data_IF_588415232829
#
_entry.id   IF_588415232829
#
_cell.length_a   1.000
_cell.length_b   1.000
_cell.length_c   1.000
_cell.angle_alpha   90.00
_cell.angle_beta   90.00
_cell.angle_gamma   90.00
#
_symmetry.space_group_name_H-M   'P 1'
#
loop_
_entity.id
_entity.type
_entity.pdbx_description
1 polymer ?
#
# COMPACT_ATOMS: atom_id res chain seq x y z
N UNK A 1 16.32 9.33 -5.59
CA UNK A 1 16.39 8.17 -5.18
C UNK A 1 15.82 7.69 -6.19
N UNK A 2 16.11 5.93 -6.76
CA UNK A 2 15.43 5.20 -7.42
C UNK A 2 13.69 5.32 -7.77
N UNK A 3 12.75 5.16 -8.79
CA UNK A 3 11.78 5.75 -8.58
C UNK A 3 11.25 3.94 -8.80
N UNK A 4 10.22 3.96 -8.02
CA UNK A 4 9.10 2.79 -7.67
C UNK A 4 8.09 2.26 -8.68
N UNK A 5 7.80 1.23 -9.24
CA UNK A 5 6.90 0.55 -10.40
C UNK A 5 6.18 -0.66 -9.68
N UNK A 6 5.17 -0.78 -10.51
CA UNK A 6 4.66 -1.93 -10.20
C UNK A 6 5.31 -3.09 -10.09
N UNK A 7 5.06 -3.90 -9.28
CA UNK A 7 5.75 -5.04 -9.00
C UNK A 7 7.12 -4.93 -7.78
N UNK A 8 7.57 -3.59 -7.97
CA UNK A 8 8.49 -3.31 -6.64
C UNK A 8 7.82 -4.36 -5.60
N UNK A 9 9.10 -4.59 -5.04
CA UNK A 9 8.15 -5.10 -3.47
C UNK A 9 8.10 -4.15 -2.29
N UNK A 10 7.19 -4.61 -0.94
CA UNK A 10 7.10 -3.36 -0.47
C UNK A 10 6.94 -3.97 1.06
N UNK A 11 8.28 -3.97 1.87
CA UNK A 11 8.63 -4.76 3.27
C UNK A 11 8.78 -3.61 4.23
N UNK A 12 8.49 -4.36 5.50
CA UNK A 12 8.21 -3.13 6.98
C UNK A 12 7.67 -4.28 7.80
N UNK A 13 7.25 -3.33 8.88
CA UNK A 13 6.67 -3.98 9.71
C UNK A 13 5.08 -3.44 10.34
N UNK A 14 4.62 -4.24 10.65
CA UNK A 14 2.72 -3.56 11.42
C UNK A 14 3.11 -3.86 12.57
N UNK A 15 1.81 -3.42 13.25
CA UNK A 15 1.75 -3.47 14.68
C UNK A 15 -0.07 -4.24 14.75
N UNK A 16 0.17 -5.09 14.71
CA UNK A 16 -1.65 -5.44 15.63
C UNK A 16 -1.82 -6.32 16.64
N UNK A 17 -2.96 -5.66 17.17
CA UNK A 17 -3.71 -6.20 18.55
C UNK A 17 -4.35 -7.45 18.16
N UNK A 18 -3.39 -8.49 19.45
CA UNK A 18 -4.04 -9.91 19.48
C UNK A 18 -3.76 -10.02 20.81
N UNK A 19 -5.25 -11.10 20.65
CA UNK A 19 -5.54 -11.78 22.01
C UNK A 19 -4.79 -13.13 22.35
N UNK A 20 -3.87 -11.98 23.31
CA UNK A 20 -2.85 -13.56 23.90
C UNK A 20 -3.59 -14.23 24.94
N UNK A 21 -3.83 -15.64 24.96
CA UNK A 21 -4.30 -16.21 26.10
C UNK A 21 -3.91 -16.72 27.19
N UNK A 22 -3.25 -15.76 27.93
CA UNK A 22 -2.51 -16.21 29.39
C UNK A 22 -2.07 -14.49 29.99
N UNK A 23 -3.27 -14.52 31.13
CA UNK A 23 -3.95 -15.12 32.14
C UNK A 23 -5.40 -15.07 32.09
N UNK A 24 -5.65 -13.94 30.57
CA UNK A 24 -6.84 -13.91 30.01
C UNK A 24 -6.37 -13.61 28.93
N UNK A 25 -7.54 -13.29 27.46
CA UNK A 25 -7.91 -12.85 26.82
C UNK A 25 -7.24 -11.42 26.65
N UNK A 26 -5.59 -11.02 26.32
CA UNK A 26 -5.79 -9.55 26.80
C UNK A 26 -5.28 -9.27 25.06
N UNK A 27 -5.55 -7.92 24.58
CA UNK A 27 -5.36 -7.41 23.75
C UNK A 27 -3.77 -6.59 23.64
N UNK A 28 -3.21 -7.58 23.35
CA UNK A 28 -1.15 -7.54 22.77
C UNK A 28 -1.26 -6.30 22.06
N UNK A 29 0.04 -5.66 21.86
CA UNK A 29 0.07 -4.92 20.15
C UNK A 29 1.47 -5.93 19.90
N UNK A 30 1.37 -6.89 18.66
CA UNK A 30 2.47 -7.66 18.05
C UNK A 30 3.10 -7.11 17.26
N UNK A 31 4.40 -7.00 16.79
CA UNK A 31 4.43 -6.89 15.57
C UNK A 31 4.42 -7.89 14.31
N UNK A 32 4.21 -7.60 13.57
CA UNK A 32 3.87 -8.27 12.02
C UNK A 32 4.70 -7.85 11.12
N UNK A 33 5.44 -8.71 10.08
CA UNK A 33 6.33 -8.44 9.38
C UNK A 33 5.27 -8.35 8.02
N UNK A 34 5.45 -7.21 7.25
CA UNK A 34 4.45 -7.01 6.38
C UNK A 34 5.10 -6.82 5.07
N UNK A 35 4.98 -7.80 4.12
CA UNK A 35 5.63 -8.26 2.71
C UNK A 35 4.84 -8.00 1.93
N UNK A 36 4.25 -7.33 0.82
CA UNK A 36 3.52 -6.78 -1.20
C UNK A 36 4.59 -6.76 -1.68
N UNK A 37 3.65 -7.08 -2.48
CA UNK A 37 4.33 -5.62 -4.17
C UNK A 37 3.72 -4.74 -4.61
N UNK A 38 3.64 -4.36 -5.40
CA UNK A 38 3.01 -2.92 -5.68
C UNK A 38 2.08 -3.36 -6.93
N UNK A 39 1.13 -2.56 -6.95
CA UNK A 39 0.27 -3.54 -8.09
C UNK A 39 -0.26 -4.38 -8.07
N UNK A 40 -1.62 -4.74 -6.83
CA UNK A 40 -1.94 -6.16 -7.22
C UNK A 40 -2.85 -6.52 -8.01
N UNK A 41 -2.64 -7.84 -8.57
CA UNK A 41 -3.48 -8.00 -9.53
C UNK A 41 -4.87 -7.30 -10.23
N UNK A 42 -5.98 -7.20 -9.52
CA UNK A 42 -6.82 -6.49 -9.21
C UNK A 42 -7.03 -5.11 -9.73
N UNK A 43 -5.94 -4.16 -9.34
CA UNK A 43 -5.30 -2.92 -10.18
C UNK A 43 -4.71 -3.33 -11.73
N UNK A 44 -4.04 -4.00 -11.79
CA UNK A 44 -3.40 -4.05 -12.99
C UNK A 44 -4.73 -4.74 -14.33
N UNK A 45 -5.37 -5.99 -13.43
CA UNK A 45 -6.90 -5.92 -14.53
C UNK A 45 -7.74 -5.01 -15.05
N UNK A 46 -7.52 -4.01 -13.86
CA UNK A 46 -8.59 -3.13 -13.86
C UNK A 46 -8.06 -1.73 -14.88
N UNK A 47 -6.88 -1.44 -14.82
CA UNK A 47 -5.93 -0.63 -16.02
C UNK A 47 -5.98 -1.56 -17.69
N UNK A 48 -5.69 -2.72 -17.13
CA UNK A 48 -5.93 -3.25 -18.48
C UNK A 48 -6.63 -3.63 -19.54
N UNK A 49 -8.06 -3.54 -18.74
CA UNK A 49 -9.04 -3.40 -19.61
C UNK A 49 -9.50 -1.36 -19.58
N UNK A 50 -9.31 -0.84 -18.72
CA UNK A 50 -9.54 0.77 -18.83
C UNK A 50 -8.62 1.11 -19.74
N UNK A 51 -7.51 1.02 -20.00
CA UNK A 51 -6.77 1.84 -20.61
C UNK A 51 -6.96 1.67 -22.92
N UNK A 52 -7.56 0.39 -22.87
CA UNK A 52 -7.89 0.34 -24.34
C UNK A 52 -9.41 0.52 -24.02
N UNK A 53 -10.54 0.86 -23.29
CA UNK A 53 -11.28 1.23 -23.94
C UNK A 53 -11.54 2.97 -23.27
N UNK A 54 -10.27 3.46 -22.74
CA UNK A 54 -10.17 4.66 -23.01
C UNK A 54 -9.99 5.41 -24.61
N UNK A 55 -8.78 4.61 -24.76
CA UNK A 55 -8.06 4.87 -25.94
C UNK A 55 -8.78 4.47 -27.26
N UNK A 56 -10.23 3.47 -27.12
CA UNK A 56 -10.65 3.47 -27.92
C UNK A 56 -12.51 4.08 -28.63
N UNK A 57 -12.59 5.29 -26.96
CA UNK A 57 -13.17 6.13 -26.59
C UNK A 57 -13.43 7.39 -27.08
N UNK A 58 -12.06 7.89 -27.78
CA UNK A 58 -11.59 8.90 -28.01
C UNK A 58 -11.18 10.04 -26.76
N UNK A 59 -11.85 9.73 -25.87
CA UNK A 59 -10.96 10.68 -24.67
C UNK A 59 -9.85 10.35 -23.89
N UNK A 60 -8.84 9.91 -24.86
CA UNK A 60 -7.71 9.61 -24.47
C UNK A 60 -6.76 10.98 -23.88
N UNK A 61 -7.14 11.10 -23.06
CA UNK A 61 -5.77 12.45 -22.38
C UNK A 61 -4.73 11.86 -22.43
N UNK A 62 -4.15 12.90 -22.94
CA UNK A 62 -3.06 12.70 -23.38
C UNK A 62 -1.41 12.75 -22.27
N UNK A 63 -2.21 13.72 -21.09
CA UNK A 63 -2.08 14.30 -19.61
C UNK A 63 -2.16 12.96 -19.26
N UNK A 64 -2.73 11.88 -19.56
CA UNK A 64 -3.17 11.00 -18.14
C UNK A 64 -2.38 9.61 -18.73
N UNK A 65 -1.86 9.85 -19.79
CA UNK A 65 -1.25 8.34 -20.21
C UNK A 65 -0.26 7.79 -18.89
N UNK A 66 -0.68 6.74 -18.62
CA UNK A 66 0.40 6.14 -17.93
C UNK A 66 2.24 5.95 -17.91
N UNK A 67 2.32 6.73 -17.20
CA UNK A 67 4.31 6.79 -16.90
C UNK A 67 4.06 5.45 -16.64
N UNK A 68 5.12 5.21 -17.42
CA UNK A 68 6.26 4.02 -16.63
C UNK A 68 7.64 3.79 -16.68
N UNK A 69 7.96 3.53 -15.71
CA UNK A 69 9.24 3.24 -15.69
C UNK A 69 9.86 1.56 -15.75
N UNK A 70 10.82 1.76 -16.90
CA UNK A 70 11.20 0.32 -17.40
C UNK A 70 10.29 -0.46 -17.77
N UNK A 71 9.30 0.17 -18.56
CA UNK A 71 7.86 -0.41 -19.36
C UNK A 71 7.15 -0.93 -18.01
N UNK A 72 7.26 -0.91 -16.91
CA UNK A 72 6.08 -0.89 -15.77
C UNK A 72 5.41 0.37 -15.23
N UNK A 73 4.45 0.75 -14.79
CA UNK A 73 3.58 1.23 -14.24
C UNK A 73 4.54 2.10 -13.41
N UNK A 74 4.62 3.12 -13.47
CA UNK A 74 5.34 4.51 -11.86
C UNK A 74 4.21 3.81 -10.99
N UNK A 75 4.54 3.77 -9.95
CA UNK A 75 4.38 4.10 -8.00
C UNK A 75 4.01 5.69 -7.92
N UNK A 76 2.62 6.24 -7.58
CA UNK A 76 2.57 7.09 -7.39
C UNK A 76 1.77 7.33 -5.80
N UNK A 77 2.50 8.66 -4.77
CA UNK A 77 0.97 8.58 -3.99
C UNK A 77 -0.12 7.98 -3.82
N UNK A 78 -0.47 7.68 -2.93
CA UNK A 78 -2.21 6.87 -3.01
C UNK A 78 -1.83 5.56 -3.60
N UNK A 79 -1.20 4.98 -3.94
CA UNK A 79 -1.11 3.84 -4.20
C UNK A 79 -1.00 2.99 -3.15
N UNK A 80 -2.01 1.35 -2.91
CA UNK A 80 -2.47 0.48 -2.08
C UNK A 80 -1.34 -0.60 -2.64
N UNK A 81 -1.03 -1.21 -1.51
CA UNK A 81 -0.39 -2.61 -1.71
C UNK A 81 -0.79 -3.45 -0.59
N UNK A 82 -0.99 -4.73 -1.24
CA UNK A 82 -1.62 -5.67 -0.11
C UNK A 82 -0.72 -7.25 -0.20
N UNK A 83 -0.75 -7.20 1.02
CA UNK A 83 0.01 -8.38 1.70
C UNK A 83 -0.34 -9.69 1.27
N UNK A 84 -1.93 -9.93 1.05
CA UNK A 84 -2.55 -10.90 0.15
C UNK A 84 -1.24 -11.50 -0.82
N UNK A 85 -0.74 -10.53 -1.71
CA UNK A 85 -0.10 -10.83 -3.03
C UNK A 85 1.46 -11.45 -2.68
N UNK A 86 1.64 -11.81 -1.36
CA UNK A 86 3.14 -12.34 -0.71
C UNK A 86 2.86 -12.92 0.36
N UNK A 87 2.38 -12.43 1.65
CA UNK A 87 2.46 -12.56 2.77
C UNK A 87 0.68 -12.44 3.65
N UNK A 88 -0.10 -12.99 3.59
CA UNK A 88 -1.55 -12.27 4.11
C UNK A 88 -1.14 -12.25 5.61
N UNK A 89 -2.33 -11.61 6.47
CA UNK A 89 -1.66 -11.82 7.87
C UNK A 89 -2.27 -12.68 8.12
N UNK A 90 -1.43 -13.98 9.64
CA UNK A 90 -1.73 -14.57 10.08
C UNK A 90 -1.52 -14.61 11.33
N UNK A 91 -2.21 -14.44 12.87
CA UNK A 91 -2.14 -14.48 14.10
C UNK A 91 -1.06 -15.14 13.82
N UNK A 92 -0.15 -14.17 14.99
CA UNK A 92 1.56 -14.57 15.40
C UNK A 92 1.76 -14.27 16.74
N UNK A 93 2.29 -15.14 18.05
CA UNK A 93 2.81 -16.33 17.60
C UNK A 93 0.85 -17.23 17.69
N UNK A 94 1.77 -18.64 17.29
CA UNK A 94 0.43 -19.74 17.40
C UNK A 94 -0.87 -19.57 18.61
N UNK A 95 -1.64 -19.52 18.25
CA UNK A 95 -2.52 -19.74 19.63
C UNK A 95 -3.34 -18.36 20.17
N UNK A 96 -2.80 -17.12 19.85
CA UNK A 96 -3.20 -15.96 19.20
C UNK A 96 -4.23 -15.63 18.32
N UNK A 97 -5.54 -14.80 18.48
CA UNK A 97 -6.23 -14.40 17.29
C UNK A 97 -5.98 -12.58 17.61
N UNK A 98 -7.19 -12.52 16.44
CA UNK A 98 -6.76 -11.03 16.16
C UNK A 98 -7.81 -10.35 17.52
N UNK A 99 -7.51 -9.30 18.37
CA UNK A 99 -8.17 -8.52 19.16
C UNK A 99 -9.39 -7.67 18.02
N UNK A 100 -10.51 -7.55 19.10
CA UNK A 100 -11.54 -7.11 18.67
C UNK A 100 -10.92 -5.52 18.40
N UNK A 101 -10.03 -4.91 16.82
CA UNK A 101 -9.74 -3.54 17.10
C UNK A 101 -10.68 -3.29 15.94
N UNK A 102 -10.80 -1.76 15.85
CA UNK A 102 -11.34 -0.85 14.72
C UNK A 102 -10.19 -0.69 13.61
N UNK A 103 -11.22 -1.14 12.08
CA UNK A 103 -10.04 -1.24 11.36
C UNK A 103 -9.48 0.50 10.53
N UNK A 104 -8.24 0.32 10.98
CA UNK A 104 -7.78 1.80 10.62
C UNK A 104 -8.14 2.41 9.00
N UNK A 105 -9.10 3.96 9.27
CA UNK A 105 -9.81 4.54 8.11
C UNK A 105 -8.56 4.02 7.35
N UNK A 106 -9.21 4.14 5.83
CA UNK A 106 -8.28 4.07 4.66
C UNK A 106 -8.23 5.41 3.98
N UNK A 107 -7.15 6.28 4.12
CA UNK A 107 -7.28 7.59 2.99
C UNK A 107 -8.10 6.89 1.37
N UNK A 108 -8.90 7.64 1.20
CA UNK A 108 -9.33 7.61 -0.39
C UNK A 108 -8.29 7.94 -0.94
N UNK A 109 -7.91 7.32 -2.04
CA UNK A 109 -7.19 7.49 -3.31
C UNK A 109 -7.61 8.83 -3.80
N UNK A 110 -7.43 9.68 -3.38
CA UNK A 110 -7.76 11.70 -4.05
C UNK A 110 -8.04 12.67 -3.40
N UNK A 111 -8.82 13.08 -3.41
CA UNK A 111 -9.17 14.61 -3.10
C UNK A 111 -9.30 14.56 -1.57
N UNK A 112 -8.64 14.97 -0.53
CA UNK A 112 -8.86 14.86 0.87
C UNK A 112 -10.96 14.81 0.82
N UNK A 113 -11.41 13.63 1.48
CA UNK A 113 -12.69 14.09 2.42
C UNK A 113 -12.39 13.30 3.33
N UNK A 114 -13.32 13.48 4.58
CA UNK A 114 -13.56 13.02 6.05
C UNK A 114 -13.13 11.42 6.00
N UNK A 115 -12.77 10.66 7.04
CA UNK A 115 -12.36 9.18 7.41
C UNK A 115 -13.65 8.59 7.50
N UNK A 116 -13.56 7.28 6.77
CA UNK A 116 -14.65 6.91 7.38
C UNK A 116 -14.83 6.45 8.79
N UNK A 117 -16.14 5.79 9.26
CA UNK A 117 -15.87 5.52 10.37
C UNK A 117 -15.60 3.37 10.69
N UNK A 118 -14.89 3.48 11.78
CA UNK A 118 -14.29 2.53 11.77
C UNK A 118 -15.37 0.50 12.09
N UNK A 119 -14.39 -0.06 11.48
CA UNK A 119 -15.28 -1.22 11.15
C UNK A 119 -15.67 -2.43 12.27
N UNK A 120 -16.25 -3.58 12.10
CA UNK A 120 -16.28 -4.93 12.92
C UNK A 120 -15.08 -5.54 13.47
N UNK A 121 -14.53 -6.49 14.27
CA UNK A 121 -13.55 -7.18 14.26
C UNK A 121 -13.81 -8.24 13.50
N UNK A 122 -11.89 -7.50 12.70
CA UNK A 122 -11.88 -8.21 11.42
C UNK A 122 -10.69 -8.39 11.69
N UNK A 123 -9.96 -9.63 10.92
CA UNK A 123 -9.02 -9.53 10.36
C UNK A 123 -8.08 -8.16 9.74
N UNK A 124 -6.66 -7.48 10.27
CA UNK A 124 -6.26 -6.75 9.72
C UNK A 124 -5.85 -6.52 8.18
N UNK A 125 -6.18 -4.99 7.87
CA UNK A 125 -6.49 -4.78 6.58
C UNK A 125 -5.35 -5.56 5.33
N UNK A 126 -4.53 -5.79 6.28
CA UNK A 126 -3.34 -6.44 5.22
C UNK A 126 -2.79 -5.73 3.71
N UNK A 127 -2.82 -3.75 4.22
CA UNK A 127 -2.46 -2.99 3.15
C UNK A 127 -1.71 -2.08 3.56
N UNK A 128 -0.69 -1.80 2.86
CA UNK A 128 0.06 0.09 2.97
C UNK A 128 -0.95 0.68 1.89
N UNK A 129 -0.47 1.92 2.19
CA UNK A 129 -0.60 2.94 1.67
C UNK A 129 0.63 3.95 1.00
N UNK A 130 0.65 4.41 0.15
CA UNK A 130 2.14 5.21 -0.76
C UNK A 130 1.69 6.84 0.18
N UNK A 131 2.54 7.24 1.66
CA UNK A 131 1.62 8.46 2.02
C UNK A 131 2.35 9.32 1.28
N UNK A 132 3.76 9.31 0.93
CA UNK A 132 4.90 10.54 0.78
C UNK A 132 5.64 9.78 -0.88
N UNK A 133 5.91 10.64 -0.93
CA UNK A 133 6.77 10.45 -2.76
C UNK A 133 7.74 11.94 -2.82
N UNK A 134 8.01 11.73 -3.56
CA UNK A 134 9.08 13.05 -4.22
C UNK A 134 8.06 14.29 -4.47
N UNK A 135 8.79 15.14 -3.34
CA UNK A 135 8.33 16.56 -3.43
C UNK A 135 8.05 17.75 -4.65
N UNK A 136 8.88 17.04 -5.61
CA UNK A 136 9.63 18.12 -6.89
C UNK A 136 9.63 17.23 -8.14
N UNK A 137 8.99 16.17 -7.78
CA UNK A 137 8.18 15.22 -8.89
C UNK A 137 7.61 14.21 -9.05
N UNK A 138 6.43 14.72 -10.15
CA UNK A 138 5.37 13.53 -10.36
C UNK A 138 5.63 13.18 -11.45
N UNK A 139 4.63 12.02 -11.79
CA UNK A 139 4.85 11.28 -12.64
C UNK A 139 3.25 11.06 -13.47
N UNK A 140 2.75 11.72 -14.01
CA UNK A 140 1.35 11.30 -14.07
C UNK A 140 0.42 12.37 -13.30
N UNK A 141 -0.36 11.79 -12.52
CA UNK A 141 -1.49 12.17 -11.59
C UNK A 141 -0.81 12.47 -9.83
N UNK A 142 0.37 11.73 -10.04
CA UNK A 142 0.76 12.53 -8.65
C UNK A 142 2.41 12.34 -8.35
N UNK A 143 2.72 12.40 -6.88
CA UNK A 143 3.93 12.27 -6.77
C UNK A 143 4.74 10.93 -6.92
N UNK A 144 5.65 10.79 -7.27
CA UNK A 144 6.41 9.39 -7.88
C UNK A 144 7.13 8.89 -6.16
N UNK A 145 6.86 7.99 -6.14
CA UNK A 145 7.41 7.19 -5.05
C UNK A 145 8.82 6.67 -5.15
N UNK A 146 9.92 6.77 -4.60
CA UNK A 146 11.15 6.26 -4.74
C UNK A 146 11.54 5.09 -3.68
N UNK A 147 12.63 4.49 -3.69
CA UNK A 147 13.70 3.84 -3.12
C UNK A 147 13.52 3.69 -1.04
N UNK A 148 12.84 3.81 -0.14
CA UNK A 148 12.87 4.29 1.20
C UNK A 148 12.32 5.09 1.33
N UNK A 149 11.22 5.78 0.32
CA UNK A 149 9.59 6.44 0.95
C UNK A 149 9.10 5.70 1.79
N UNK A 150 8.47 6.20 2.86
CA UNK A 150 7.59 5.67 3.91
C UNK A 150 6.11 5.17 3.63
N UNK A 151 5.58 4.05 3.81
CA UNK A 151 4.30 3.80 3.43
C UNK A 151 3.79 3.12 5.18
N UNK A 152 2.43 4.07 5.19
CA UNK A 152 1.65 3.95 6.33
C UNK A 152 0.29 2.61 6.18
N UNK A 153 1.08 1.53 6.75
CA UNK A 153 0.78 -0.10 6.72
C UNK A 153 -0.79 -0.18 7.70
N UNK A 154 -1.67 -0.77 7.43
CA UNK A 154 -2.29 -1.38 8.12
C UNK A 154 -2.61 -1.51 9.61
N UNK A 155 -1.34 -1.58 10.43
CA UNK A 155 -1.23 -0.86 12.03
C UNK A 155 -2.30 0.20 12.84
N UNK A 156 -2.49 -0.86 13.67
CA UNK A 156 -3.77 -0.33 14.63
C UNK A 156 -2.84 0.52 15.75
N UNK A 157 -3.86 1.07 16.40
CA UNK A 157 -5.35 1.47 16.23
C UNK A 157 -5.74 2.69 15.29
N UNK A 158 -4.73 3.35 14.56
CA UNK A 158 -4.33 4.15 13.27
C UNK A 158 -3.37 3.59 12.25
N UNK A 159 -3.23 4.04 11.34
CA UNK A 159 -2.34 3.60 10.32
C UNK A 159 -1.42 4.38 10.72
N UNK A 160 0.13 3.48 11.07
CA UNK A 160 1.42 4.13 11.54
C UNK A 160 2.51 4.01 10.42
N UNK A 161 3.22 5.16 10.02
CA UNK A 161 4.28 4.95 8.95
C UNK A 161 5.55 4.02 9.48
N UNK A 162 5.04 2.59 9.55
CA UNK A 162 5.20 1.42 10.35
C UNK A 162 6.51 1.29 9.27
N UNK A 163 8.10 2.02 9.44
CA UNK A 163 8.99 1.55 7.92
C UNK A 163 8.45 0.44 6.98
N UNK A 164 8.03 0.77 6.48
CA UNK A 164 7.58 -0.11 5.05
C UNK A 164 8.06 0.94 3.73
N UNK A 165 9.21 0.49 3.38
CA UNK A 165 10.16 0.55 2.42
C UNK A 165 9.55 -0.13 1.02
N UNK A 166 9.61 0.98 -0.25
CA UNK A 166 9.02 0.30 -1.67
C UNK A 166 10.61 -0.16 -2.27
N UNK A 167 10.99 -1.38 -2.14
CA UNK A 167 12.30 -1.60 -2.94
C UNK A 167 11.48 -1.97 -4.65
N UNK A 168 12.54 -0.94 -5.47
CA UNK A 168 12.96 -0.80 -6.70
C UNK A 168 13.54 -1.95 -6.98
N UNK A 169 13.04 -2.77 -8.51
CA UNK A 169 13.53 -4.57 -8.97
C UNK A 169 13.90 -3.85 -10.56
N UNK A 170 15.25 -3.96 -11.05
CA UNK A 170 15.18 -3.85 -12.46
C UNK A 170 16.41 -2.90 -12.59
N UNK A 171 16.51 -1.74 -13.32
CA UNK A 171 17.57 -1.08 -14.56
C UNK A 171 17.18 0.46 -13.14
N UNK A 172 18.27 1.06 -12.75
CA UNK A 172 17.67 2.15 -11.77
C UNK A 172 17.21 3.70 -12.53
N UNK A 173 16.11 3.91 -12.44
CA UNK A 173 15.90 4.97 -12.63
C UNK A 173 15.66 6.25 -11.73
N UNK A 174 16.42 7.11 -11.84
CA UNK A 174 16.80 8.08 -10.93
C UNK A 174 15.16 9.50 -10.81
N UNK A 175 14.89 9.36 -9.87
CA UNK A 175 14.22 10.53 -9.66
C UNK A 175 14.88 11.59 -8.70
N UNK A 176 15.56 12.73 -8.96
CA UNK A 176 15.93 13.69 -8.24
C UNK A 176 14.92 14.36 -7.65
N UNK A 177 14.72 14.87 -6.39
CA UNK A 177 14.23 15.36 -5.14
C UNK A 177 13.97 15.43 -4.34
#
# INVERSE_FOLDING_TARGET
>A
MIGCKDDDLVVGLCMHMELVPMPAPTPTPLPHPFLATVGDPSRKAAKAVGQPLEAASGNEKIDERPVTINGALTTNVGTITKNSSALPHVPLPPGTGWAPMPKPPKPPVGILTTPPPPDLPVCPAGDALMDKGSSAVSFGEGEVVRLGDMCASCSEPARQVSTVIAIPVGPPVLVLG
#
